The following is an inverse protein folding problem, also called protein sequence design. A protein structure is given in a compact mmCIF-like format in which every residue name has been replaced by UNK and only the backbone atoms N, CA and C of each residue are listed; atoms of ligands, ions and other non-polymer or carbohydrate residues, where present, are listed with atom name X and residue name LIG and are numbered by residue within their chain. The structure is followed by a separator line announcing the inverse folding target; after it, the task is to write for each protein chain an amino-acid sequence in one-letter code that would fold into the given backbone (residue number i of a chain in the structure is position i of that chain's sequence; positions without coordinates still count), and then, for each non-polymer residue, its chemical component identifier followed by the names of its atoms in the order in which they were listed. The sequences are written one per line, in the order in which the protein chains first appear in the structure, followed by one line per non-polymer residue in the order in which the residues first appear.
data_IF_946625673952
#
_entry.id   IF_946625673952
#
_cell.length_a   1.000
_cell.length_b   1.000
_cell.length_c   1.000
_cell.angle_alpha   90.00
_cell.angle_beta   90.00
_cell.angle_gamma   90.00
#
_symmetry.space_group_name_H-M   'P 1'
#
loop_
_entity.id
_entity.type
_entity.pdbx_description
1 polymer ?
#
# COMPACT_ATOMS: atom_id res chain seq x y z
N UNK A 1 -21.45 -21.39 2.51
CA UNK A 1 -20.64 -20.75 1.00
C UNK A 1 -19.05 -21.65 1.57
N UNK A 2 -18.16 -22.34 1.36
CA UNK A 2 -17.28 -23.08 1.37
C UNK A 2 -16.27 -22.04 1.67
N UNK A 3 -15.65 -21.26 2.79
CA UNK A 3 -14.67 -20.10 2.76
C UNK A 3 -13.36 -20.23 2.05
N UNK A 4 -13.08 -20.41 0.82
CA UNK A 4 -11.79 -20.79 0.20
C UNK A 4 -10.95 -19.79 0.83
N UNK A 5 -9.98 -21.02 1.59
CA UNK A 5 -8.74 -20.64 2.80
C UNK A 5 -7.91 -20.34 1.57
N UNK A 6 -7.41 -18.74 1.37
CA UNK A 6 -5.98 -19.15 0.27
C UNK A 6 -4.47 -19.52 1.07
N UNK A 7 -3.78 -20.39 0.24
CA UNK A 7 -2.76 -20.88 0.54
C UNK A 7 -1.81 -19.67 0.30
N UNK A 8 -1.47 -19.25 1.61
CA UNK A 8 -0.44 -18.19 2.17
C UNK A 8 1.11 -18.59 2.24
N UNK A 9 1.19 -19.66 2.66
CA UNK A 9 2.98 -20.30 2.57
C UNK A 9 3.97 -19.51 1.69
N UNK A 10 3.86 -19.26 0.65
CA UNK A 10 4.51 -18.48 -0.26
C UNK A 10 4.09 -16.94 -0.19
N UNK A 11 3.24 -16.76 0.13
CA UNK A 11 3.07 -14.99 0.71
C UNK A 11 3.53 -14.01 1.64
N UNK A 12 4.22 -13.39 1.41
CA UNK A 12 4.88 -12.21 2.92
C UNK A 12 3.83 -11.94 3.91
N UNK A 13 2.55 -11.69 3.82
CA UNK A 13 1.65 -11.57 4.78
C UNK A 13 1.17 -13.08 5.75
N UNK A 14 1.96 -13.96 4.84
CA UNK A 14 2.03 -14.87 6.23
C UNK A 14 2.81 -14.69 7.57
N UNK A 15 4.00 -14.11 7.42
CA UNK A 15 4.24 -13.56 8.78
C UNK A 15 3.92 -12.39 9.36
N UNK A 16 2.33 -11.68 9.21
CA UNK A 16 1.64 -11.01 9.70
C UNK A 16 0.13 -11.79 10.17
N UNK A 17 -0.20 -12.85 9.55
CA UNK A 17 -1.69 -12.87 9.46
C UNK A 17 -1.54 -14.62 9.75
N UNK A 18 -0.70 -15.27 9.85
CA UNK A 18 -1.05 -16.85 9.96
C UNK A 18 -0.08 -17.33 11.45
N UNK A 19 -0.79 -18.30 12.43
CA UNK A 19 -0.23 -19.06 13.54
C UNK A 19 -0.68 -18.00 14.57
N UNK A 20 -0.63 -18.56 15.32
CA UNK A 20 -0.52 -18.04 17.14
C UNK A 20 -0.24 -17.07 17.26
N UNK A 21 1.53 -17.13 17.01
CA UNK A 21 2.46 -16.24 17.64
C UNK A 21 2.05 -14.61 16.34
N UNK A 22 1.27 -14.90 15.55
CA UNK A 22 0.86 -13.80 15.18
C UNK A 22 -0.43 -12.68 15.44
N UNK A 23 -0.69 -13.24 16.50
CA UNK A 23 -1.89 -12.53 17.65
C UNK A 23 -1.69 -11.26 17.90
N UNK A 24 -0.38 -10.62 17.82
CA UNK A 24 -0.45 -9.38 18.45
C UNK A 24 -0.04 -8.61 16.84
N UNK A 25 0.02 -8.96 15.91
CA UNK A 25 -0.40 -8.16 14.63
C UNK A 25 -1.65 -8.50 14.40
N UNK A 26 -2.28 -9.54 14.33
CA UNK A 26 -4.03 -9.39 13.50
C UNK A 26 -4.43 -8.52 14.50
N UNK A 27 -4.16 -8.23 15.66
CA UNK A 27 -4.85 -6.67 16.79
C UNK A 27 -4.86 -5.34 15.78
N UNK A 28 -3.37 -5.26 15.44
CA UNK A 28 -4.00 -3.94 14.59
C UNK A 28 -4.59 -3.72 13.32
N UNK A 29 -4.59 -5.40 12.73
CA UNK A 29 -5.02 -5.66 11.58
C UNK A 29 -7.03 -5.90 11.78
N UNK A 30 -7.30 -6.35 12.72
CA UNK A 30 -8.29 -5.65 13.65
C UNK A 30 -8.95 -4.96 13.50
N UNK A 31 -7.94 -3.74 14.86
CA UNK A 31 -8.40 -2.46 14.67
C UNK A 31 -8.71 -1.76 13.77
N UNK A 32 -8.01 -1.73 12.53
CA UNK A 32 -7.90 -1.52 11.21
C UNK A 32 -9.42 -1.47 10.54
N UNK A 33 -10.27 -2.43 11.10
CA UNK A 33 -11.48 -3.15 10.81
C UNK A 33 -11.62 -4.17 9.30
N UNK A 34 -10.78 -4.77 10.11
CA UNK A 34 -10.23 -6.37 8.98
C UNK A 34 -11.17 -7.47 9.28
N UNK A 35 -11.78 -7.97 8.64
CA UNK A 35 -12.77 -9.52 9.00
C UNK A 35 -11.55 -10.58 9.11
N UNK A 36 -11.68 -11.19 9.59
CA UNK A 36 -10.95 -12.81 9.67
C UNK A 36 -10.78 -13.20 8.29
N UNK A 37 -11.36 -13.19 7.69
CA UNK A 37 -11.56 -13.87 6.12
C UNK A 37 -10.75 -12.66 5.15
N UNK A 38 -10.64 -11.02 5.65
CA UNK A 38 -9.67 -10.28 4.69
C UNK A 38 -8.49 -10.69 5.49
N UNK A 39 -8.48 -10.76 6.37
CA UNK A 39 -6.71 -11.11 6.93
C UNK A 39 -5.79 -12.44 6.58
N UNK A 40 -7.18 -13.27 6.28
CA UNK A 40 -6.28 -14.56 5.31
C UNK A 40 -6.62 -14.54 4.43
N UNK A 41 -6.79 -13.39 3.31
CA UNK A 41 -6.84 -13.17 1.58
C UNK A 41 -5.28 -13.14 1.62
N UNK A 42 -4.57 -13.27 0.52
CA UNK A 42 -4.03 -11.72 0.11
C UNK A 42 -3.84 -10.85 0.29
N UNK A 43 -2.90 -10.09 0.93
CA UNK A 43 -2.38 -8.78 1.25
C UNK A 43 -2.07 -8.11 -0.20
N UNK A 44 -2.37 -6.93 -0.44
CA UNK A 44 -2.00 -5.92 -1.46
C UNK A 44 -1.71 -4.85 -1.47
N UNK A 45 -0.60 -4.11 -1.38
CA UNK A 45 -0.20 -3.02 -1.11
C UNK A 45 -0.72 -1.84 -2.43
N UNK A 46 -0.99 -0.63 -1.96
CA UNK A 46 -1.93 -0.16 -3.50
C UNK A 46 -0.92 1.63 -2.97
N UNK A 47 -0.24 1.14 -3.94
CA UNK A 47 1.28 2.71 -3.52
C UNK A 47 0.47 3.68 -4.20
N UNK A 48 0.07 4.89 -3.97
CA UNK A 48 -0.04 6.22 -4.71
C UNK A 48 0.23 7.15 -4.27
N UNK A 49 1.15 8.52 -5.11
CA UNK A 49 1.61 9.38 -5.15
C UNK A 49 0.81 10.40 -4.71
N UNK A 50 -0.64 10.30 -4.65
CA UNK A 50 -1.13 11.28 -4.74
C UNK A 50 -0.99 12.26 -3.94
N UNK A 51 -1.48 13.64 -4.08
CA UNK A 51 -1.28 15.20 -3.22
C UNK A 51 -1.61 15.72 -3.73
N UNK A 52 -1.88 17.35 -3.28
CA UNK A 52 -2.27 18.56 -3.54
C UNK A 52 -1.06 19.29 -4.27
N UNK A 53 0.19 19.10 -4.60
CA UNK A 53 0.76 19.64 -4.62
C UNK A 53 0.97 20.14 -6.60
N UNK A 54 0.63 18.82 -7.29
CA UNK A 54 0.00 19.51 -8.59
C UNK A 54 -0.79 18.84 -9.42
N UNK A 55 -1.47 19.31 -10.54
CA UNK A 55 -2.41 18.45 -11.34
C UNK A 55 -2.20 17.20 -11.56
N UNK A 56 -0.86 16.65 -12.06
CA UNK A 56 -0.52 15.34 -12.75
C UNK A 56 -0.80 14.24 -11.29
N UNK A 57 -1.36 14.69 -9.81
CA UNK A 57 -1.36 13.49 -8.93
C UNK A 57 -2.51 13.64 -8.31
N UNK A 58 -3.73 14.98 -8.17
CA UNK A 58 -4.71 14.95 -7.73
C UNK A 58 -5.75 13.72 -8.16
N UNK A 59 -5.89 13.14 -9.20
CA UNK A 59 -6.67 12.00 -9.23
C UNK A 59 -6.15 10.77 -8.67
N UNK A 60 -4.73 10.81 -8.21
CA UNK A 60 -4.58 8.94 -8.07
C UNK A 60 -5.23 8.67 -6.81
N UNK A 61 -6.00 9.50 -5.64
CA UNK A 61 -6.76 9.43 -4.65
C UNK A 61 -7.79 8.24 -4.89
N UNK A 62 -8.81 9.22 -6.18
CA UNK A 62 -9.82 8.33 -6.84
C UNK A 62 -9.57 7.22 -7.26
N UNK A 63 -8.04 6.92 -8.37
CA UNK A 63 -7.73 5.67 -8.76
C UNK A 63 -7.30 4.65 -7.62
N UNK A 64 -7.05 4.87 -6.70
CA UNK A 64 -6.07 3.97 -5.43
C UNK A 64 -7.53 3.32 -4.91
N UNK A 65 -8.48 3.76 -5.18
CA UNK A 65 -9.79 3.37 -4.59
C UNK A 65 -10.44 3.02 -5.61
N UNK A 66 -10.40 3.32 -7.07
CA UNK A 66 -10.78 2.28 -8.13
C UNK A 66 -10.01 0.84 -8.25
N UNK A 67 -8.58 0.62 -7.55
CA UNK A 67 -7.63 -0.09 -7.35
C UNK A 67 -8.22 -1.19 -6.18
N UNK A 68 -8.39 -0.73 -5.17
CA UNK A 68 -8.85 -1.10 -3.79
C UNK A 68 -10.20 -2.05 -4.37
N UNK A 69 -10.98 -1.39 -4.87
CA UNK A 69 -12.24 -2.06 -5.39
C UNK A 69 -12.07 -3.49 -6.17
N UNK A 70 -11.42 -3.22 -6.77
CA UNK A 70 -10.85 -4.28 -8.05
C UNK A 70 -9.69 -5.70 -7.08
N UNK A 71 -8.99 -4.92 -6.73
CA UNK A 71 -8.57 -6.11 -5.67
C UNK A 71 -9.24 -6.68 -4.36
N UNK A 72 -10.55 -6.32 -3.61
CA UNK A 72 -11.06 -6.75 -3.19
C UNK A 72 -12.36 -7.78 -3.75
N UNK A 73 -12.79 -7.44 -4.79
CA UNK A 73 -14.00 -8.30 -5.60
C UNK A 73 -13.02 -9.90 -6.10
N UNK A 74 -11.91 -9.63 -6.47
CA UNK A 74 -11.03 -10.18 -6.70
C UNK A 74 -10.21 -11.60 -5.53
N UNK A 75 -11.10 -11.02 -4.54
CA UNK A 75 -10.54 -11.94 -3.01
C UNK A 75 -9.20 -11.73 -2.82
N UNK A 76 -8.69 -10.46 -2.62
CA UNK A 76 -7.60 -10.11 -2.03
C UNK A 76 -7.74 -8.49 -1.17
N UNK A 77 -7.22 -8.51 -0.02
CA UNK A 77 -7.23 -7.91 0.64
C UNK A 77 -6.31 -6.26 0.66
N UNK A 78 -6.73 -5.55 0.09
CA UNK A 78 -5.80 -4.04 -0.05
C UNK A 78 -5.37 -3.64 0.89
N UNK A 79 -4.31 -2.80 0.60
CA UNK A 79 -3.60 -2.01 1.80
C UNK A 79 -2.98 -0.33 1.13
N UNK A 80 -3.83 0.11 1.32
CA UNK A 80 -3.33 1.38 0.81
C UNK A 80 -2.12 2.37 1.62
N UNK A 81 -1.42 2.95 0.98
CA UNK A 81 -0.43 3.99 1.75
C UNK A 81 0.21 5.04 0.57
N UNK A 82 0.41 6.21 0.69
CA UNK A 82 1.39 7.26 0.09
C UNK A 82 2.50 7.14 -0.20
N UNK A 83 3.26 7.85 -1.13
CA UNK A 83 4.34 8.04 -1.52
C UNK A 83 4.53 9.76 -1.92
N UNK A 84 5.64 10.40 -1.48
CA UNK A 84 5.88 11.58 -1.54
C UNK A 84 6.23 11.85 -3.47
N UNK A 85 6.19 12.54 -3.94
CA UNK A 85 6.54 13.60 -5.40
C UNK A 85 7.07 14.79 -5.14
N UNK A 86 7.84 14.92 -5.93
CA UNK A 86 8.18 16.49 -6.46
C UNK A 86 7.39 16.95 -8.06
N UNK A 87 7.27 18.15 -8.08
CA UNK A 87 6.42 18.38 -9.49
C UNK A 87 7.76 19.26 -10.08
N UNK A 88 8.37 18.92 -11.10
CA UNK A 88 9.84 19.28 -12.08
C UNK A 88 9.07 20.76 -12.06
N UNK A 89 7.94 21.05 -12.91
CA UNK A 89 7.12 22.07 -13.56
C UNK A 89 7.17 23.72 -12.21
N UNK A 90 6.87 22.78 -11.34
CA UNK A 90 7.12 24.11 -9.87
C UNK A 90 8.40 23.98 -9.39
N UNK A 91 8.96 22.98 -9.40
CA UNK A 91 10.34 23.08 -8.95
C UNK A 91 11.45 23.98 -9.73
N UNK A 92 10.89 24.22 -11.36
CA UNK A 92 11.95 24.77 -12.44
C UNK A 92 12.24 26.15 -12.10
N UNK A 93 13.33 26.56 -12.44
CA UNK A 93 13.70 27.85 -11.93
C UNK A 93 14.67 28.45 -10.81
N UNK A 94 14.79 27.37 -10.00
CA UNK A 94 15.11 27.71 -8.52
C UNK A 94 15.86 26.70 -7.50
N UNK A 95 16.53 26.81 -6.54
CA UNK A 95 16.75 25.88 -5.76
C UNK A 95 16.21 24.64 -5.53
N UNK A 96 14.91 24.59 -5.64
CA UNK A 96 13.64 23.09 -5.66
C UNK A 96 13.93 22.64 -6.74
N UNK A 97 14.87 22.17 -7.70
CA UNK A 97 14.78 21.58 -8.72
C UNK A 97 15.77 20.48 -8.32
N UNK A 98 16.60 21.20 -7.25
CA UNK A 98 17.76 19.69 -7.10
C UNK A 98 16.98 18.54 -5.62
N UNK A 99 15.70 18.80 -5.37
CA UNK A 99 15.05 17.68 -5.02
C UNK A 99 13.97 16.86 -5.92
N UNK A 100 14.09 17.20 -7.57
CA UNK A 100 13.30 16.55 -8.77
C UNK A 100 13.97 14.94 -8.75
N UNK A 101 15.30 14.63 -8.60
CA UNK A 101 15.96 13.35 -9.44
C UNK A 101 16.13 12.69 -7.87
N UNK A 102 16.16 12.93 -6.89
CA UNK A 102 16.33 12.33 -5.55
C UNK A 102 14.98 11.66 -5.10
N UNK A 103 13.75 12.62 -5.19
CA UNK A 103 12.39 12.06 -5.10
C UNK A 103 12.42 10.90 -5.59
N UNK A 104 12.55 10.36 -6.94
CA UNK A 104 12.70 8.66 -7.51
C UNK A 104 13.15 7.77 -6.74
N UNK A 105 14.23 8.22 -5.87
CA UNK A 105 14.87 7.15 -5.03
C UNK A 105 14.23 6.98 -3.61
N UNK A 106 13.76 8.04 -3.26
CA UNK A 106 13.20 8.12 -1.85
C UNK A 106 11.35 7.63 -2.29
N UNK A 107 11.25 7.45 -3.19
CA UNK A 107 9.86 7.27 -3.89
C UNK A 107 9.79 5.57 -3.87
N UNK A 108 11.33 5.00 -4.40
CA UNK A 108 11.32 3.19 -4.53
C UNK A 108 11.57 3.24 -3.39
N UNK A 109 12.46 3.41 -2.13
CA UNK A 109 12.61 3.67 -0.68
C UNK A 109 11.29 3.28 0.08
N UNK A 110 10.70 4.35 -0.01
CA UNK A 110 9.68 4.38 0.92
C UNK A 110 8.28 3.06 0.47
N UNK A 111 7.79 3.13 -0.92
CA UNK A 111 7.40 2.31 -1.16
C UNK A 111 8.27 0.31 -0.72
N UNK A 112 9.27 0.41 -1.13
CA UNK A 112 10.33 -1.04 -0.52
C UNK A 112 9.96 -0.97 1.04
N UNK A 113 10.41 -0.27 1.73
CA UNK A 113 10.19 -0.05 3.02
C UNK A 113 8.93 -0.74 3.84
N UNK A 114 7.65 -0.10 2.80
CA UNK A 114 6.28 -0.50 3.43
C UNK A 114 5.73 -1.70 2.90
N UNK A 115 6.17 -2.34 1.83
CA UNK A 115 6.32 -3.59 1.52
C UNK A 115 6.61 -4.43 2.50
N UNK A 116 7.72 -4.68 2.78
CA UNK A 116 8.65 -5.21 3.37
C UNK A 116 8.43 -4.94 5.18
N UNK A 117 8.19 -3.70 5.54
CA UNK A 117 8.08 -3.42 7.15
C UNK A 117 6.51 -3.99 7.28
N UNK A 118 5.63 -4.07 6.63
CA UNK A 118 3.76 -4.57 6.63
C UNK A 118 3.84 -6.13 6.05
N UNK A 119 4.37 -6.99 5.58
CA UNK A 119 4.63 -7.52 4.44
C UNK A 119 3.87 -7.69 3.59
N UNK A 120 3.83 -6.49 3.06
CA UNK A 120 2.58 -7.34 2.23
C UNK A 120 2.51 -8.05 0.95
#
# INVERSE_FOLDING_TARGET
MDHRVFDKTKLPSRHVTEGPSRAPHRSYLYAMGLTREQIHQPLVGVASCWNEAAPCNIALMRQAQAVKKGVASAGGTPREFCTITVTDGIAMGHEGMKSSLVSREVIADSVELTMRGHCY
#
